data_IF_769487875476
#
_entry.id   IF_769487875476
#
_cell.length_a   1.000
_cell.length_b   1.000
_cell.length_c   1.000
_cell.angle_alpha   90.00
_cell.angle_beta   90.00
_cell.angle_gamma   90.00
#
_symmetry.space_group_name_H-M   'P 1'
#
loop_
_entity.id
_entity.type
_entity.pdbx_description
1 polymer ?
#
# COMPACT_ATOMS: atom_id res chain seq x y z
N UNK A 1 -20.89 20.13 -60.62
CA UNK A 1 -20.50 18.83 -60.45
C UNK A 1 -19.74 18.61 -59.08
N UNK A 2 -20.24 18.42 -58.09
CA UNK A 2 -20.11 18.55 -56.50
C UNK A 2 -18.82 17.76 -56.47
N UNK A 3 -18.56 18.78 -55.32
CA UNK A 3 -16.81 18.39 -54.49
C UNK A 3 -17.24 18.47 -52.93
N UNK A 4 -17.66 17.58 -51.85
CA UNK A 4 -17.94 17.46 -50.81
C UNK A 4 -16.52 17.57 -49.99
N UNK A 5 -15.73 18.56 -49.60
CA UNK A 5 -14.88 18.61 -48.25
C UNK A 5 -15.42 18.28 -47.08
N UNK A 6 -14.79 16.89 -46.79
CA UNK A 6 -15.29 16.22 -45.43
C UNK A 6 -14.39 16.67 -44.17
N UNK A 7 -14.61 18.01 -43.50
CA UNK A 7 -13.56 18.13 -42.30
C UNK A 7 -13.66 17.46 -41.54
N UNK A 8 -12.49 16.05 -41.39
CA UNK A 8 -12.69 15.32 -40.21
C UNK A 8 -11.97 16.10 -39.18
N UNK A 9 -12.61 16.61 -38.26
CA UNK A 9 -11.89 17.41 -36.98
C UNK A 9 -11.29 15.86 -36.40
N UNK A 10 -10.14 15.92 -36.33
CA UNK A 10 -9.45 14.80 -35.28
C UNK A 10 -9.55 15.27 -33.85
N UNK A 11 -11.26 14.69 -33.75
CA UNK A 11 -11.15 14.05 -31.84
C UNK A 11 -10.17 13.61 -30.83
N UNK A 12 -8.95 14.10 -30.93
CA UNK A 12 -8.05 13.99 -29.96
C UNK A 12 -8.90 13.30 -28.26
N UNK A 13 -9.64 12.40 -28.21
CA UNK A 13 -10.45 11.43 -27.23
C UNK A 13 -8.90 10.88 -26.21
N UNK A 14 -8.30 11.71 -25.60
CA UNK A 14 -7.54 10.96 -24.74
C UNK A 14 -8.42 10.28 -23.75
N UNK A 15 -8.64 8.98 -23.86
CA UNK A 15 -9.24 8.31 -22.75
C UNK A 15 -8.52 7.47 -22.09
N UNK A 16 -8.26 8.43 -21.09
CA UNK A 16 -7.81 8.45 -20.02
C UNK A 16 -8.53 7.84 -19.06
N UNK A 17 -7.79 5.93 -19.07
CA UNK A 17 -8.24 5.11 -18.03
C UNK A 17 -8.50 5.83 -17.10
N UNK A 18 -9.35 5.70 -16.28
CA UNK A 18 -10.01 5.75 -15.12
C UNK A 18 -9.96 4.59 -14.04
N UNK A 19 -8.64 4.37 -13.64
CA UNK A 19 -8.11 3.19 -12.36
C UNK A 19 -9.09 2.93 -11.32
N UNK A 20 -9.73 4.23 -11.07
CA UNK A 20 -10.28 4.14 -9.91
C UNK A 20 -11.85 4.99 -9.76
N UNK A 21 -13.23 4.25 -9.40
CA UNK A 21 -14.17 5.30 -8.97
C UNK A 21 -14.31 5.68 -7.73
N UNK A 22 -15.34 6.81 -7.59
CA UNK A 22 -15.65 7.24 -6.96
C UNK A 22 -15.83 6.24 -5.51
N UNK A 23 -15.76 6.82 -4.21
CA UNK A 23 -16.50 5.74 -3.35
C UNK A 23 -15.63 4.44 -2.78
N UNK A 24 -14.85 4.32 -4.04
CA UNK A 24 -13.82 2.87 -3.90
C UNK A 24 -12.29 3.28 -2.87
N UNK A 25 -11.99 2.69 -2.38
CA UNK A 25 -10.75 2.21 -1.35
C UNK A 25 -9.46 1.87 -2.44
N UNK A 26 -8.37 2.31 -1.95
CA UNK A 26 -7.52 1.80 -2.70
C UNK A 26 -6.42 2.02 -1.86
N UNK A 27 -5.24 1.65 -2.47
CA UNK A 27 -3.95 1.89 -1.25
C UNK A 27 -2.57 2.47 -2.14
N UNK A 28 -2.41 4.32 -1.49
CA UNK A 28 -1.34 4.46 -1.46
C UNK A 28 -0.07 4.53 -0.50
N UNK A 29 0.95 4.59 -1.51
CA UNK A 29 2.16 3.87 -0.97
C UNK A 29 2.67 5.37 0.35
N UNK A 30 3.07 5.01 1.24
CA UNK A 30 3.44 5.33 2.82
C UNK A 30 2.35 5.93 3.56
N UNK A 31 1.01 5.95 3.02
CA UNK A 31 -0.58 6.36 3.49
C UNK A 31 -1.16 5.28 3.97
N UNK A 32 -0.56 3.95 3.53
CA UNK A 32 -1.81 2.99 3.36
C UNK A 32 -3.26 3.13 2.86
N UNK A 33 -4.52 2.56 3.37
CA UNK A 33 -5.37 2.69 2.72
C UNK A 33 -6.09 3.94 2.54
N UNK A 34 -6.86 4.36 1.55
CA UNK A 34 -7.41 5.57 1.35
C UNK A 34 -8.75 5.72 0.26
N UNK A 35 -9.36 6.25 0.45
CA UNK A 35 -10.94 6.32 -0.43
C UNK A 35 -10.87 7.47 -1.18
N UNK A 36 -11.33 7.33 -2.48
CA UNK A 36 -11.68 8.28 -3.44
C UNK A 36 -12.82 8.72 -3.28
N UNK A 37 -12.65 10.20 -3.23
CA UNK A 37 -13.65 11.09 -2.40
C UNK A 37 -14.19 11.82 -3.96
N UNK A 38 -13.67 12.12 -4.91
CA UNK A 38 -13.83 13.11 -6.08
C UNK A 38 -12.94 13.02 -7.26
N UNK A 39 -13.44 12.70 -8.12
CA UNK A 39 -12.68 13.03 -9.44
C UNK A 39 -12.27 14.78 -9.61
N UNK A 40 -11.59 15.68 -10.05
CA UNK A 40 -11.61 16.79 -9.82
C UNK A 40 -10.54 17.40 -10.95
N UNK A 41 -11.61 18.30 -12.14
CA UNK A 41 -10.82 19.01 -12.70
C UNK A 41 -10.10 20.25 -12.45
N UNK A 42 -8.53 20.68 -12.76
CA UNK A 42 -7.80 21.86 -11.88
C UNK A 42 -6.75 21.75 -13.16
N UNK A 43 -6.96 23.11 -12.97
CA UNK A 43 -6.24 24.09 -13.89
C UNK A 43 -4.89 24.70 -13.24
N UNK A 44 -3.98 23.81 -13.81
CA UNK A 44 -2.48 24.62 -12.98
C UNK A 44 -1.73 24.85 -13.79
N UNK A 45 -0.96 26.07 -13.78
CA UNK A 45 -0.16 26.97 -15.18
C UNK A 45 -0.40 26.69 -16.25
N UNK A 46 -2.22 26.85 -16.43
CA UNK A 46 -2.46 26.86 -17.90
C UNK A 46 -2.64 25.33 -18.04
N UNK A 47 -2.53 24.73 -17.47
CA UNK A 47 -2.54 22.89 -18.03
C UNK A 47 -3.39 22.25 -17.44
N UNK A 48 -4.88 21.87 -17.67
CA UNK A 48 -6.11 21.47 -17.62
C UNK A 48 -5.80 19.95 -17.42
N UNK A 49 -5.82 19.17 -15.93
CA UNK A 49 -5.56 17.80 -15.36
C UNK A 49 -6.78 17.12 -14.49
N UNK A 50 -6.88 16.55 -14.46
CA UNK A 50 -8.04 15.75 -13.57
C UNK A 50 -7.36 14.83 -12.63
N UNK A 51 -7.94 14.87 -11.45
CA UNK A 51 -7.21 14.42 -10.04
C UNK A 51 -7.93 13.51 -9.33
N UNK A 52 -6.91 12.22 -8.62
CA UNK A 52 -7.94 11.71 -7.48
C UNK A 52 -8.11 12.45 -6.34
N UNK A 53 -8.74 12.59 -5.95
CA UNK A 53 -9.07 13.47 -3.95
C UNK A 53 -9.10 12.10 -3.48
N UNK A 54 -8.31 11.91 -2.64
CA UNK A 54 -8.06 10.71 -1.87
C UNK A 54 -8.00 10.74 -0.18
N UNK A 55 -8.84 10.68 0.33
CA UNK A 55 -8.65 11.03 1.63
C UNK A 55 -8.01 9.34 2.32
N UNK A 56 -7.22 9.99 3.11
CA UNK A 56 -6.45 8.84 4.18
C UNK A 56 -7.70 7.96 5.10
N UNK A 57 -7.75 6.90 5.16
CA UNK A 57 -8.78 6.33 6.16
C UNK A 57 -7.94 6.40 7.65
N UNK A 58 -8.88 6.99 8.60
CA UNK A 58 -8.89 7.37 10.17
C UNK A 58 -7.66 8.23 10.24
N UNK A 59 -7.74 9.45 8.68
CA UNK A 59 -7.08 10.35 9.24
C UNK A 59 -7.70 11.76 8.61
N UNK A 60 -7.46 12.76 9.10
CA UNK A 60 -7.57 13.85 8.16
C UNK A 60 -7.29 14.12 6.53
N UNK A 61 -5.91 13.89 6.23
CA UNK A 61 -5.25 13.89 5.59
C UNK A 61 -5.93 13.73 3.99
N UNK A 62 -5.78 14.68 2.98
CA UNK A 62 -6.56 14.40 1.90
C UNK A 62 -5.26 14.40 0.61
N UNK A 63 -4.74 13.63 -0.24
CA UNK A 63 -3.90 13.75 -0.73
C UNK A 63 -4.80 13.68 -2.23
N UNK A 64 -4.03 14.92 -3.16
CA UNK A 64 -4.41 15.05 -4.34
C UNK A 64 -3.12 14.56 -5.43
N UNK A 65 -4.28 13.27 -6.30
CA UNK A 65 -2.79 12.67 -7.63
C UNK A 65 -3.47 12.87 -8.79
N UNK A 66 -2.72 13.35 -9.82
CA UNK A 66 -2.93 13.31 -11.14
C UNK A 66 -3.37 11.80 -11.69
N UNK A 67 -4.63 12.12 -12.23
CA UNK A 67 -5.26 10.86 -12.84
C UNK A 67 -4.03 9.95 -13.62
N UNK A 68 -3.52 10.72 -14.24
CA UNK A 68 -1.71 10.31 -15.48
C UNK A 68 -0.76 9.87 -14.43
N UNK A 69 -1.02 10.02 -13.58
CA UNK A 69 0.65 9.55 -12.36
C UNK A 69 -0.30 8.75 -11.12
N UNK A 70 -1.28 7.95 -11.38
CA UNK A 70 -1.93 7.38 -10.64
C UNK A 70 -0.96 5.85 -10.52
N UNK A 71 -0.98 5.66 -11.65
CA UNK A 71 0.12 4.28 -11.36
C UNK A 71 1.70 4.18 -11.15
N UNK A 72 2.48 5.57 -11.81
CA UNK A 72 3.89 5.80 -11.41
C UNK A 72 4.00 6.36 -9.90
N UNK A 73 3.21 6.96 -9.11
CA UNK A 73 3.06 7.14 -7.58
C UNK A 73 2.70 6.03 -7.01
N UNK A 74 2.34 4.68 -7.82
CA UNK A 74 1.92 3.33 -7.17
C UNK A 74 0.51 3.28 -6.14
N UNK A 75 -0.09 4.05 -6.84
CA UNK A 75 -1.82 3.67 -6.52
C UNK A 75 -2.09 2.67 -6.92
N UNK A 76 -2.86 1.67 -6.34
CA UNK A 76 -3.17 0.55 -6.45
C UNK A 76 -4.61 -0.33 -5.64
N UNK A 77 -4.91 -1.44 -6.40
CA UNK A 77 -6.02 -2.04 -5.62
C UNK A 77 -6.05 -2.16 -4.25
N UNK A 78 -6.85 -2.81 -3.29
CA UNK A 78 -6.69 -3.11 -2.40
C UNK A 78 -6.07 -4.57 -2.63
N UNK A 79 -5.70 -5.33 -1.45
CA UNK A 79 -5.47 -7.09 -1.59
C UNK A 79 -6.60 -8.31 -1.98
N UNK A 80 -6.45 -9.03 -2.95
CA UNK A 80 -7.21 -9.79 -2.86
C UNK A 80 -7.54 -11.12 -1.57
N UNK A 81 -8.20 -11.88 -2.24
CA UNK A 81 -8.30 -13.25 -1.16
C UNK A 81 -7.00 -14.01 -1.17
N UNK A 82 -6.56 -14.07 -2.54
CA UNK A 82 -5.70 -15.26 -2.40
C UNK A 82 -4.16 -14.39 -2.37
N UNK A 83 -4.16 -13.00 -2.33
CA UNK A 83 -2.92 -12.18 -1.69
C UNK A 83 -2.78 -12.32 -0.35
N UNK A 84 -4.17 -12.64 0.70
CA UNK A 84 -4.15 -12.60 1.93
C UNK A 84 -3.22 -14.33 2.38
N UNK A 85 -3.96 -14.70 1.84
CA UNK A 85 -3.47 -16.12 1.45
C UNK A 85 -2.09 -16.52 1.44
N UNK A 86 -1.12 -15.21 0.92
CA UNK A 86 0.53 -15.53 0.44
C UNK A 86 0.85 -14.79 1.27
N UNK A 87 0.46 -13.59 1.87
CA UNK A 87 1.17 -12.97 3.32
C UNK A 87 0.59 -13.88 4.42
N UNK A 88 -0.26 -14.62 4.80
CA UNK A 88 -0.15 -15.58 5.45
C UNK A 88 0.68 -16.54 5.67
N UNK A 89 1.09 -17.10 4.39
CA UNK A 89 2.34 -17.76 3.88
C UNK A 89 3.63 -17.73 4.80
N UNK A 90 3.88 -16.52 4.39
CA UNK A 90 4.99 -15.43 4.48
C UNK A 90 5.07 -15.38 6.01
N UNK A 91 3.83 -15.01 7.13
CA UNK A 91 3.94 -14.52 8.44
C UNK A 91 4.43 -16.15 9.43
N UNK A 92 3.81 -17.15 8.56
CA UNK A 92 4.20 -18.95 8.71
C UNK A 92 5.55 -19.16 8.57
N UNK A 93 6.03 -18.67 7.87
CA UNK A 93 7.46 -19.39 7.67
C UNK A 93 8.40 -18.57 8.90
N UNK A 94 8.70 -19.61 9.42
CA UNK A 94 9.97 -19.60 10.28
C UNK A 94 10.92 -19.37 9.57
N UNK A 95 11.77 -19.82 8.59
CA UNK A 95 12.71 -20.04 8.20
C UNK A 95 13.59 -18.58 8.38
N UNK A 96 14.96 -18.12 9.12
CA UNK A 96 15.06 -17.45 9.58
C UNK A 96 15.90 -17.28 7.98
N UNK A 97 15.48 -15.99 7.84
CA UNK A 97 15.97 -15.13 6.51
C UNK A 97 17.49 -15.56 7.00
N UNK A 98 18.52 -16.05 6.39
CA UNK A 98 19.84 -15.89 6.26
C UNK A 98 20.28 -14.21 5.66
N UNK A 99 21.28 -13.81 7.21
CA UNK A 99 21.18 -12.44 6.89
C UNK A 99 22.29 -12.55 5.73
N UNK A 100 22.28 -11.82 5.21
CA UNK A 100 23.56 -11.90 4.27
C UNK A 100 24.34 -10.80 4.72
N UNK A 101 25.61 -11.43 5.57
CA UNK A 101 26.64 -10.39 6.56
C UNK A 101 26.11 -10.99 8.01
N UNK A 102 26.81 -11.71 8.90
CA UNK A 102 26.99 -10.86 10.09
C UNK A 102 27.05 -9.29 10.43
N UNK A 103 26.26 -8.96 11.50
CA UNK A 103 26.66 -8.31 11.96
C UNK A 103 26.31 -6.39 11.09
N UNK A 104 24.97 -6.98 10.10
CA UNK A 104 25.04 -5.51 9.47
C UNK A 104 23.78 -4.56 10.83
N UNK A 105 24.36 -3.40 10.97
CA UNK A 105 24.01 -2.25 11.84
C UNK A 105 22.82 -2.02 11.88
N UNK A 106 22.15 -2.05 13.06
CA UNK A 106 20.95 -1.44 13.00
C UNK A 106 20.42 0.17 12.08
N UNK A 107 21.17 1.09 12.22
CA UNK A 107 21.06 1.94 11.20
C UNK A 107 20.49 1.69 9.56
N UNK A 108 21.27 0.84 9.30
CA UNK A 108 20.90 0.10 7.80
C UNK A 108 19.96 -0.99 7.88
N UNK A 109 19.81 -1.58 8.73
CA UNK A 109 18.42 -2.23 8.78
C UNK A 109 17.23 -1.66 9.22
N UNK A 110 17.38 -0.42 9.87
CA UNK A 110 15.87 0.33 10.10
C UNK A 110 15.53 1.21 8.51
N UNK A 111 16.80 1.68 7.66
CA UNK A 111 16.49 2.12 6.75
C UNK A 111 15.43 0.79 5.65
N UNK A 112 16.25 -0.10 5.50
CA UNK A 112 15.49 -0.91 4.79
C UNK A 112 14.34 -1.69 5.31
N UNK A 113 14.15 -1.53 6.29
CA UNK A 113 12.74 -1.65 6.21
C UNK A 113 11.75 -0.58 6.19
N UNK A 114 12.51 0.53 6.61
CA UNK A 114 11.37 2.06 6.54
C UNK A 114 11.44 2.17 5.04
N UNK A 115 11.93 1.75 4.22
CA UNK A 115 11.81 1.64 2.94
C UNK A 115 10.86 0.26 2.28
N UNK A 116 11.24 -0.24 2.70
CA UNK A 116 9.94 -1.45 2.61
C UNK A 116 8.83 -1.29 3.27
N UNK A 117 8.68 -0.86 4.25
CA UNK A 117 7.15 -0.08 4.74
C UNK A 117 6.38 0.67 3.68
N UNK A 118 7.52 1.93 2.73
CA UNK A 118 6.95 2.76 2.56
C UNK A 118 6.94 2.05 1.12
N UNK A 119 7.07 1.39 0.44
CA UNK A 119 7.08 0.70 -0.80
C UNK A 119 5.81 0.86 -1.54
N UNK A 120 4.90 0.29 -0.72
CA UNK A 120 3.42 0.22 -1.05
C UNK A 120 3.27 -1.49 -1.27
N UNK A 121 4.33 -1.98 -1.62
CA UNK A 121 4.22 -3.56 -1.29
C UNK A 121 4.19 -4.43 -0.12
N UNK A 122 2.74 -4.95 0.33
CA UNK A 122 1.98 -5.44 1.43
C UNK A 122 2.78 -6.75 1.14
N UNK A 123 3.44 -7.46 0.60
CA UNK A 123 4.45 -8.50 0.60
C UNK A 123 5.65 -7.92 1.74
N UNK A 124 6.09 -7.14 1.03
CA UNK A 124 7.35 -6.66 1.90
C UNK A 124 7.45 -5.99 3.16
N UNK A 125 6.16 -5.65 3.44
CA UNK A 125 5.56 -5.54 4.76
C UNK A 125 5.29 -6.40 5.42
N UNK A 126 4.69 -7.60 4.86
CA UNK A 126 4.62 -8.93 5.69
C UNK A 126 6.00 -9.70 6.02
N UNK A 127 7.45 -9.11 5.14
CA UNK A 127 8.37 -9.98 5.63
C UNK A 127 8.91 -8.80 6.63
N UNK A 128 9.27 -7.76 6.37
CA UNK A 128 9.19 -6.73 7.84
C UNK A 128 8.69 -7.30 9.03
N UNK A 129 7.36 -7.47 9.08
CA UNK A 129 6.43 -8.13 10.46
C UNK A 129 7.37 -9.41 10.94
N UNK A 130 6.90 -10.01 10.09
CA UNK A 130 8.26 -11.38 10.03
C UNK A 130 9.51 -11.50 10.82
N UNK A 131 10.54 -10.61 10.40
CA UNK A 131 11.52 -10.54 10.42
C UNK A 131 11.66 -10.19 11.61
N UNK A 132 10.91 -9.31 12.27
CA UNK A 132 10.81 -8.55 13.42
C UNK A 132 10.67 -9.25 14.61
N UNK A 133 9.37 -9.72 13.89
CA UNK A 133 8.78 -11.01 15.02
C UNK A 133 10.30 -12.24 15.54
N UNK A 134 10.84 -12.61 14.37
CA UNK A 134 11.59 -13.75 14.73
C UNK A 134 12.50 -13.02 15.83
N UNK A 135 13.35 -11.76 15.30
CA UNK A 135 14.26 -11.08 16.03
C UNK A 135 13.58 -10.90 17.57
N UNK A 136 12.33 -10.73 17.98
CA UNK A 136 11.62 -10.79 19.51
C UNK A 136 11.82 -11.68 20.10
N UNK A 137 11.91 -12.88 19.22
CA UNK A 137 11.88 -14.35 20.37
C UNK A 137 13.55 -14.69 20.52
N UNK A 138 14.53 -13.90 19.75
CA UNK A 138 15.90 -14.34 20.10
C UNK A 138 16.33 -12.86 21.23
N UNK A 139 15.67 -11.95 21.52
CA UNK A 139 15.87 -10.76 22.52
C UNK A 139 14.71 -9.43 22.29
N UNK A 140 15.15 -9.08 23.28
CA UNK A 140 14.24 -7.91 23.70
C UNK A 140 14.44 -7.05 22.46
N UNK A 141 13.24 -6.42 21.65
CA UNK A 141 13.14 -4.76 20.99
C UNK A 141 13.30 -3.75 21.28
N UNK A 142 14.45 -3.10 20.74
CA UNK A 142 14.58 -1.88 21.02
C UNK A 142 13.23 -0.94 20.60
N UNK A 143 13.08 0.10 20.98
CA UNK A 143 11.75 1.58 20.88
C UNK A 143 12.01 1.36 19.45
N UNK A 144 12.75 1.62 18.33
CA UNK A 144 12.49 1.33 17.12
C UNK A 144 12.31 0.50 16.52
N UNK A 145 12.96 -0.77 16.76
CA UNK A 145 12.52 -2.54 16.27
C UNK A 145 10.69 -2.17 16.74
N UNK A 146 10.18 -2.33 18.06
CA UNK A 146 9.06 -2.01 18.29
C UNK A 146 7.86 -0.79 17.52
N UNK A 147 8.75 0.44 16.84
CA UNK A 147 8.03 1.20 15.97
C UNK A 147 7.43 0.51 14.70
N UNK A 148 8.99 -0.18 14.04
CA UNK A 148 8.92 -0.73 13.07
C UNK A 148 7.79 -1.53 13.14
N UNK A 149 7.71 -2.65 13.77
CA UNK A 149 6.58 -3.29 14.19
C UNK A 149 5.41 -3.12 14.44
N UNK A 150 5.24 -2.18 15.20
CA UNK A 150 3.55 -1.81 15.22
C UNK A 150 3.39 -1.08 14.13
N UNK A 151 4.20 -0.47 12.83
CA UNK A 151 3.81 0.38 11.70
C UNK A 151 3.46 -0.87 10.41
N UNK A 152 4.34 -1.81 10.76
CA UNK A 152 4.04 -3.11 9.80
C UNK A 152 2.77 -3.88 10.01
N UNK A 153 2.44 -4.11 11.46
CA UNK A 153 1.45 -4.65 11.97
C UNK A 153 -0.33 -4.08 11.57
N UNK A 154 0.37 -2.42 11.29
CA UNK A 154 -0.94 -1.36 11.65
C UNK A 154 -0.90 -1.42 10.09
N UNK A 155 -0.16 -1.49 8.91
CA UNK A 155 -0.67 -1.53 7.74
C UNK A 155 -0.74 -2.60 6.84
N UNK A 156 -0.23 -4.21 7.07
CA UNK A 156 -1.27 -5.23 6.75
C UNK A 156 -2.80 -5.33 7.97
N UNK A 157 -2.77 -5.03 8.88
CA UNK A 157 -4.08 -5.03 9.66
C UNK A 157 -5.38 -4.33 9.00
N UNK A 158 -5.09 -3.04 8.45
CA UNK A 158 -5.96 -2.25 7.99
C UNK A 158 -6.46 -2.31 6.47
N UNK A 159 -5.25 -3.10 5.87
CA UNK A 159 -5.44 -3.40 4.45
C UNK A 159 -6.33 -4.83 4.28
N UNK A 160 -5.72 -5.49 5.26
CA UNK A 160 -6.50 -6.75 5.57
C UNK A 160 -7.70 -6.89 5.68
N UNK A 161 -8.17 -6.26 7.02
CA UNK A 161 -9.53 -6.03 7.42
C UNK A 161 -10.35 -4.99 6.26
N UNK A 162 -10.05 -4.21 5.49
CA UNK A 162 -10.69 -3.92 4.24
C UNK A 162 -10.87 -4.96 3.41
N UNK A 163 -10.26 -5.79 2.73
CA UNK A 163 -10.27 -6.99 1.75
C UNK A 163 -11.47 -7.52 2.50
N UNK A 164 -11.11 -8.31 3.39
CA UNK A 164 -12.24 -9.18 4.12
C UNK A 164 -13.52 -8.99 4.82
N UNK A 165 -13.50 -7.23 4.84
CA UNK A 165 -14.91 -6.92 5.65
C UNK A 165 -14.68 -7.21 6.93
N UNK A 166 -13.66 -7.34 7.80
CA UNK A 166 -13.66 -7.84 9.07
C UNK A 166 -13.33 -6.35 9.80
N UNK A 167 -13.49 -6.24 11.44
CA UNK A 167 -13.34 -5.45 12.02
C UNK A 167 -11.52 -5.71 12.31
N UNK A 168 -10.80 -4.70 12.35
CA UNK A 168 -9.20 -4.91 12.60
C UNK A 168 -8.58 -5.41 13.84
N UNK A 169 -9.58 -5.62 14.64
CA UNK A 169 -9.13 -6.43 16.33
C UNK A 169 -9.67 -7.79 16.03
N UNK A 170 -10.11 -8.35 14.91
CA UNK A 170 -10.46 -9.55 14.17
C UNK A 170 -9.00 -9.73 13.39
N UNK A 171 -8.65 -9.08 13.15
CA UNK A 171 -7.49 -9.61 11.73
C UNK A 171 -6.28 -8.99 12.95
N UNK A 172 -6.11 -8.32 13.59
CA UNK A 172 -5.40 -8.53 14.77
C UNK A 172 -4.94 -9.69 15.41
N UNK A 173 -6.04 -10.68 15.61
CA UNK A 173 -5.91 -11.63 16.28
C UNK A 173 -5.65 -12.90 15.67
N UNK A 174 -5.91 -12.54 14.44
CA UNK A 174 -5.38 -13.83 13.21
C UNK A 174 -4.10 -13.28 13.04
N UNK A 175 -3.37 -12.46 13.02
CA UNK A 175 -2.08 -12.45 12.92
C UNK A 175 -1.10 -12.77 13.83
N UNK A 176 -1.28 -12.32 15.40
CA UNK A 176 -1.03 -12.48 16.38
C UNK A 176 -1.03 -14.12 16.51
N UNK A 177 -1.97 -14.86 16.62
CA UNK A 177 -2.30 -16.33 16.22
C UNK A 177 -0.99 -16.98 15.45
N UNK A 178 -1.00 -16.18 13.81
CA UNK A 178 -0.28 -17.03 13.20
C UNK A 178 1.39 -16.82 13.70
N UNK A 179 1.69 -15.61 14.34
CA UNK A 179 3.01 -15.34 14.88
C UNK A 179 3.65 -16.45 16.12
N UNK A 180 2.39 -16.50 16.79
CA UNK A 180 2.63 -17.14 17.98
C UNK A 180 2.95 -19.03 17.84
N UNK A 181 2.20 -19.29 16.63
CA UNK A 181 1.79 -20.26 16.56
C UNK A 181 3.30 -20.98 15.40
N UNK A 182 4.08 -19.93 15.01
CA UNK A 182 5.37 -20.11 14.38
C UNK A 182 6.92 -20.18 15.38
N UNK A 183 6.48 -20.02 16.56
CA UNK A 183 7.21 -20.10 17.46
C UNK A 183 8.03 -21.37 18.06
#
# INVERSE_FOLDING_TARGET
MFSRSGANSGMGDNDKTIMFKVGKKAVYPAHGVVQVKAIESKEIYGTKKDYYILEVIDSDVTVMVPIDNAESVGLRHVISKSQITRIYKILKNTSKVEQPNGHQSWNKRYREYSDKLKSGDIFEVAHVLKDINLLQNAKDLSFGEKRIMDSALSLLVKEISIAKNLKEESVTKEIDKILTTSN
#
